data_IF_474592073569
#
_entry.id   IF_474592073569
#
_cell.length_a   1.000
_cell.length_b   1.000
_cell.length_c   1.000
_cell.angle_alpha   90.00
_cell.angle_beta   90.00
_cell.angle_gamma   90.00
#
_symmetry.space_group_name_H-M   'P 1'
#
loop_
_entity.id
_entity.type
_entity.pdbx_description
1 polymer ?
#
# COMPACT_ATOMS: atom_id res chain seq x y z
N UNK A 1 22.37 19.36 6.34
CA UNK A 1 21.78 17.66 5.72
C UNK A 1 20.61 17.69 5.20
N UNK A 2 20.24 18.18 4.29
CA UNK A 2 18.84 17.94 3.91
C UNK A 2 18.17 17.12 3.97
N UNK A 3 17.22 16.92 4.75
CA UNK A 3 16.63 15.41 5.05
C UNK A 3 15.52 15.28 3.64
N UNK A 4 15.68 14.10 2.99
CA UNK A 4 15.13 13.79 2.00
C UNK A 4 13.40 14.27 2.81
N UNK A 5 12.68 15.35 2.24
CA UNK A 5 11.22 15.21 2.73
C UNK A 5 10.61 13.69 2.15
N UNK A 6 10.16 13.27 3.01
CA UNK A 6 9.63 11.60 2.89
C UNK A 6 8.07 12.10 1.49
N UNK A 7 8.29 10.71 1.39
CA UNK A 7 7.60 10.55 -0.32
C UNK A 7 5.75 11.77 -0.12
N UNK A 8 5.71 12.65 -0.52
CA UNK A 8 4.71 13.59 -1.40
C UNK A 8 3.27 12.92 -0.61
N UNK A 9 2.48 13.15 0.37
CA UNK A 9 1.61 12.07 0.55
C UNK A 9 0.14 12.02 -0.17
N UNK A 10 0.35 13.62 -0.78
CA UNK A 10 -0.77 13.72 -1.66
C UNK A 10 -0.33 13.27 -3.04
N UNK A 11 0.58 12.73 -3.78
CA UNK A 11 1.11 12.05 -4.71
C UNK A 11 1.18 10.91 -3.81
N UNK A 12 1.37 10.05 -2.97
CA UNK A 12 1.24 8.78 -3.11
C UNK A 12 -0.62 8.39 -2.90
N UNK A 13 -1.21 8.82 -2.17
CA UNK A 13 -2.54 8.91 -2.60
C UNK A 13 -3.15 8.65 -4.11
N UNK A 14 -2.55 9.23 -4.51
CA UNK A 14 -2.87 9.35 -6.21
C UNK A 14 -2.46 8.45 -6.76
N UNK A 15 -1.26 7.55 -6.40
CA UNK A 15 -0.84 6.43 -7.07
C UNK A 15 -1.86 4.96 -7.31
N UNK A 16 -2.14 5.07 -8.66
CA UNK A 16 -2.73 4.18 -8.70
C UNK A 16 -1.58 2.63 -8.78
N UNK A 17 -3.42 1.58 -7.76
CA UNK A 17 -3.01 0.23 -7.46
C UNK A 17 -3.76 -0.54 -8.32
N UNK A 18 -3.42 -1.81 -8.93
CA UNK A 18 -4.16 -2.68 -9.96
C UNK A 18 -4.44 -3.60 -8.83
N UNK A 19 -5.76 -3.71 -9.10
CA UNK A 19 -6.55 -4.48 -7.68
C UNK A 19 -7.11 -5.94 -9.12
N UNK A 20 -6.56 -6.21 -10.30
CA UNK A 20 -6.56 -6.93 -11.03
C UNK A 20 -8.33 -6.56 -11.57
N UNK A 21 -9.01 -7.61 -12.00
CA UNK A 21 -10.27 -7.40 -12.32
C UNK A 21 -11.09 -6.26 -12.47
N UNK A 22 -11.23 -6.20 -10.75
CA UNK A 22 -11.75 -4.59 -10.05
C UNK A 22 -10.60 -3.31 -11.10
N UNK A 23 -10.07 -3.93 -11.57
CA UNK A 23 -9.32 -2.26 -12.57
C UNK A 23 -8.73 -1.82 -11.39
N UNK A 24 -8.34 -0.45 -11.29
CA UNK A 24 -6.66 0.44 -11.26
C UNK A 24 -7.74 1.48 -10.22
N UNK A 25 -7.22 1.80 -8.88
CA UNK A 25 -7.73 2.45 -7.89
C UNK A 25 -6.71 3.77 -7.47
N UNK A 26 -7.00 5.02 -7.13
CA UNK A 26 -5.87 5.60 -6.44
C UNK A 26 -5.42 4.96 -5.10
N UNK A 27 -4.49 4.66 -4.73
CA UNK A 27 -4.34 4.88 -3.27
C UNK A 27 -5.12 5.30 -1.97
N UNK A 28 -5.43 6.42 -2.38
CA UNK A 28 -6.06 6.95 -0.81
C UNK A 28 -6.98 6.71 -1.21
N UNK A 29 -8.46 5.85 -2.34
CA UNK A 29 -9.91 5.15 -2.41
C UNK A 29 -9.75 4.68 -2.05
N UNK A 30 -8.58 2.89 -1.65
CA UNK A 30 -8.41 2.30 -1.52
C UNK A 30 -9.62 1.51 0.01
N UNK A 31 -10.41 0.70 0.23
CA UNK A 31 -11.05 0.34 1.66
C UNK A 31 -10.06 -0.52 2.22
N UNK A 32 -10.64 -0.89 3.23
CA UNK A 32 -9.94 -1.79 4.30
C UNK A 32 -10.25 -3.27 3.34
N UNK A 33 -11.11 -3.71 2.92
CA UNK A 33 -11.84 -4.73 2.16
C UNK A 33 -10.80 -4.68 0.51
N UNK A 34 -10.78 -3.85 -0.22
CA UNK A 34 -9.96 -3.42 -0.93
C UNK A 34 -8.36 -4.14 -1.09
N UNK A 35 -8.08 -3.08 0.04
CA UNK A 35 -6.27 -3.24 0.50
C UNK A 35 -6.31 -4.86 1.17
N UNK A 36 -6.98 -5.54 1.81
CA UNK A 36 -6.85 -7.17 2.31
C UNK A 36 -6.95 -7.66 0.99
N UNK A 37 -7.92 -7.87 0.36
CA UNK A 37 -8.35 -8.33 -1.02
C UNK A 37 -6.86 -8.42 -2.06
N UNK A 38 -6.47 -7.29 -1.78
CA UNK A 38 -4.96 -6.86 -3.12
C UNK A 38 -3.80 -7.27 -1.72
N UNK A 39 -3.82 -7.75 -0.74
CA UNK A 39 -2.33 -8.97 -0.13
C UNK A 39 -3.11 -10.29 0.16
N UNK A 40 -4.35 -10.57 -0.10
CA UNK A 40 -4.90 -12.07 -0.71
C UNK A 40 -4.13 -12.34 -1.66
N UNK A 41 -4.24 -11.53 -2.79
CA UNK A 41 -4.16 -12.23 -4.43
C UNK A 41 -2.39 -11.94 -4.32
N UNK A 42 -1.58 -11.33 -3.87
CA UNK A 42 -0.57 -11.14 -3.76
C UNK A 42 0.79 -12.40 -2.94
N UNK A 43 -0.28 -12.25 -2.10
CA UNK A 43 0.11 -13.88 -1.21
C UNK A 43 -0.40 -14.98 -1.77
N UNK A 44 -1.31 -14.95 -2.87
CA UNK A 44 -1.70 -16.38 -3.28
C UNK A 44 -0.71 -16.57 -4.74
N UNK A 45 -0.41 -14.93 -5.29
CA UNK A 45 0.50 -15.14 -6.29
C UNK A 45 2.00 -15.03 -5.99
N UNK A 46 2.58 -15.45 -4.74
CA UNK A 46 3.76 -15.24 -4.07
C UNK A 46 4.13 -16.98 -3.74
N UNK A 47 3.57 -17.73 -4.61
CA UNK A 47 4.04 -19.43 -4.52
C UNK A 47 5.71 -19.45 -5.50
N UNK A 48 6.07 -20.69 -5.09
CA UNK A 48 7.43 -21.68 -5.81
C UNK A 48 8.13 -20.38 -6.45
N UNK A 49 8.46 -20.40 -5.84
CA UNK A 49 10.32 -19.84 -6.17
C UNK A 49 10.86 -17.71 -5.60
N UNK A 50 11.16 -17.23 -6.58
CA UNK A 50 11.27 -15.88 -5.85
C UNK A 50 10.59 -15.07 -6.18
N UNK A 51 9.15 -15.45 -5.73
CA UNK A 51 8.02 -14.75 -5.46
C UNK A 51 8.04 -15.02 -3.96
N UNK A 52 8.81 -15.20 -3.13
CA UNK A 52 9.41 -15.08 -1.60
C UNK A 52 9.09 -13.72 -1.10
N UNK A 53 9.65 -12.64 -2.56
CA UNK A 53 9.89 -11.54 -2.20
C UNK A 53 8.68 -10.82 -1.61
N UNK A 54 7.99 -11.10 -2.60
CA UNK A 54 6.67 -10.57 -2.61
C UNK A 54 5.56 -10.71 -1.60
N UNK A 55 5.96 -12.25 -0.58
CA UNK A 55 5.46 -12.08 0.45
C UNK A 55 5.57 -11.35 1.91
N UNK A 56 6.48 -10.33 2.13
CA UNK A 56 6.54 -9.04 3.10
C UNK A 56 5.62 -8.03 2.31
N UNK A 57 5.25 -7.66 1.24
CA UNK A 57 4.50 -6.82 0.66
C UNK A 57 3.28 -7.31 0.95
N UNK A 58 2.72 -8.51 0.58
CA UNK A 58 1.25 -9.44 0.91
C UNK A 58 1.20 -8.87 2.35
N UNK A 59 1.78 -9.13 3.44
CA UNK A 59 1.67 -9.34 4.40
C UNK A 59 1.42 -7.79 4.86
N UNK A 60 2.27 -6.54 4.45
CA UNK A 60 2.17 -5.24 4.71
C UNK A 60 0.57 -4.81 4.37
N UNK A 61 0.23 -5.65 3.13
CA UNK A 61 -1.26 -5.16 2.83
C UNK A 61 -2.65 -5.59 3.55
N UNK A 62 -2.25 -6.26 4.14
CA UNK A 62 -2.97 -7.76 5.28
C UNK A 62 -2.97 -6.65 6.76
N UNK A 63 -1.59 -6.22 6.98
CA UNK A 63 -1.60 -5.53 8.24
C UNK A 63 -2.29 -3.53 8.15
N UNK A 64 -2.33 -3.06 6.58
CA UNK A 64 -2.88 -1.90 6.42
C UNK A 64 -4.01 -2.02 6.95
N UNK A 65 -4.85 -3.40 6.22
CA UNK A 65 -6.01 -3.75 6.19
C UNK A 65 -6.81 -3.56 7.29
N UNK A 66 -5.88 -4.66 8.89
CA UNK A 66 -6.61 -4.69 9.86
C UNK A 66 -6.31 -3.37 10.30
N UNK A 67 -5.38 -2.68 10.18
CA UNK A 67 -5.28 -1.30 10.67
C UNK A 67 -6.25 0.04 10.53
N UNK A 68 -6.63 -0.13 9.29
CA UNK A 68 -8.06 0.34 8.76
C UNK A 68 -8.83 0.13 9.48
N UNK A 69 -9.24 -0.89 9.36
CA UNK A 69 -10.46 -1.80 10.09
C UNK A 69 -10.50 -1.10 12.13
N UNK A 70 -9.22 -1.60 12.16
CA UNK A 70 -9.04 -0.90 14.07
C UNK A 70 -9.58 0.57 13.77
N UNK A 71 -8.90 1.01 13.24
CA UNK A 71 -9.52 2.79 13.43
C UNK A 71 -10.49 2.95 12.51
N UNK A 72 -11.52 2.15 12.34
CA UNK A 72 -12.48 2.67 11.70
C UNK A 72 -13.02 3.62 10.37
N UNK A 73 -11.88 3.73 10.06
CA UNK A 73 -11.49 4.60 8.72
C UNK A 73 -12.20 3.97 7.81
N UNK A 74 -12.81 4.96 6.69
CA UNK A 74 -13.38 4.36 5.28
C UNK A 74 -11.93 4.36 4.14
N UNK A 75 -11.38 4.82 4.10
CA UNK A 75 -10.35 4.99 3.03
C UNK A 75 -8.85 5.17 3.51
N UNK A 76 -8.17 4.96 3.04
CA UNK A 76 -6.59 5.20 3.07
C UNK A 76 -6.03 6.68 3.31
N UNK A 77 -7.34 7.52 2.56
CA UNK A 77 -6.67 9.08 2.75
C UNK A 77 -7.24 9.43 3.76
N UNK A 78 -7.79 9.10 4.92
CA UNK A 78 -8.31 8.97 6.18
C UNK A 78 -7.71 8.65 7.26
N UNK A 79 -6.47 8.07 7.11
CA UNK A 79 -5.56 7.79 7.65
C UNK A 79 -4.12 8.91 8.12
N UNK A 80 -3.83 8.85 9.10
CA UNK A 80 -2.86 10.01 9.56
C UNK A 80 -1.86 9.66 8.07
N UNK A 81 -1.43 11.07 8.01
CA UNK A 81 -0.79 11.56 6.93
C UNK A 81 1.05 10.83 6.96
N UNK A 82 1.45 10.36 8.26
CA UNK A 82 2.51 9.90 8.24
C UNK A 82 2.89 8.81 8.24
N UNK A 83 1.46 8.18 8.66
CA UNK A 83 1.28 6.35 8.66
C UNK A 83 1.12 6.11 7.30
N UNK A 84 0.84 6.92 6.41
CA UNK A 84 1.08 6.51 4.60
C UNK A 84 1.73 6.69 4.06
N UNK A 85 2.85 7.77 4.52
CA UNK A 85 3.81 7.52 4.24
C UNK A 85 5.06 6.34 4.50
N UNK A 86 4.52 6.36 5.77
CA UNK A 86 5.70 4.85 6.60
C UNK A 86 4.85 3.47 5.70
N UNK A 87 3.60 3.40 5.37
CA UNK A 87 3.07 2.34 4.51
C UNK A 87 3.71 2.10 3.05
N UNK A 88 3.47 3.19 2.40
CA UNK A 88 3.40 3.35 1.01
C UNK A 88 4.59 2.57 0.82
N UNK A 89 6.06 2.86 1.52
CA UNK A 89 7.57 2.13 0.82
C UNK A 89 7.43 0.77 1.40
N UNK A 90 6.99 0.13 2.26
CA UNK A 90 6.52 -1.07 2.85
C UNK A 90 5.13 -1.79 1.95
N UNK A 91 4.25 -1.15 1.05
CA UNK A 91 3.57 -1.43 -0.03
C UNK A 91 3.78 -1.52 -1.48
N UNK A 92 5.20 -0.88 -1.56
CA UNK A 92 5.77 -0.85 -2.83
C UNK A 92 4.94 0.31 -3.44
N UNK A 93 4.01 1.19 -2.90
CA UNK A 93 3.35 2.51 -3.56
C UNK A 93 4.32 3.23 -4.28
N UNK A 94 5.71 3.51 -3.25
CA UNK A 94 6.84 3.98 -3.57
C UNK A 94 8.07 2.88 -3.78
N UNK A 95 8.59 3.40 -5.02
CA UNK A 95 9.63 2.41 -5.32
C UNK A 95 10.76 2.08 -4.02
N UNK A 96 11.26 1.14 -3.77
CA UNK A 96 12.19 1.08 -2.48
C UNK A 96 13.61 2.10 -2.99
N UNK A 97 13.92 2.98 -2.51
CA UNK A 97 14.88 4.03 -2.82
C UNK A 97 14.56 5.07 -2.99
N UNK A 98 13.55 5.49 -2.84
CA UNK A 98 12.77 6.60 -2.66
C UNK A 98 12.55 7.66 -4.64
N UNK A 99 11.61 8.71 -4.50
CA UNK A 99 11.09 9.21 -5.64
C UNK A 99 10.33 8.22 -6.74
N UNK A 100 9.11 8.89 -6.84
CA UNK A 100 8.30 8.48 -8.07
C UNK A 100 8.50 9.28 -9.22
N UNK A 101 9.72 9.99 -9.37
CA UNK A 101 9.98 10.51 -10.67
C UNK A 101 10.73 10.21 -11.99
#
# INVERSE_FOLDING_TARGET
>A
MAGDPGPDVEQVLQTKVSLGEAGAKPFGQLTAQDVGAHGDRLSDAAGWGTEKRVQPVANAWRTLAKLMERDGVATVADLDPEMVAKQAEKLWIVPPGGSLL
#
